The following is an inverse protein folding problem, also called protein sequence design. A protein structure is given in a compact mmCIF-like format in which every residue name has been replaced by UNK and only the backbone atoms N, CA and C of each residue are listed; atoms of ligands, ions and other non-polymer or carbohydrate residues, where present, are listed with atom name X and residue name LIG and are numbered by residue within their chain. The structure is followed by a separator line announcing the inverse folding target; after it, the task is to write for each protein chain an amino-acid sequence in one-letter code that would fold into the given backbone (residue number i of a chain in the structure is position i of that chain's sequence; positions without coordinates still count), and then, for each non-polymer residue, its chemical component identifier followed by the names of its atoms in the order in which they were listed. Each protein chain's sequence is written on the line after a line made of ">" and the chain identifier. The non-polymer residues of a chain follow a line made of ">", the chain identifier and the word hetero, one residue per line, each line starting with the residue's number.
data_IF_354300647131
#
_entry.id   IF_354300647131
#
_cell.length_a   1.000
_cell.length_b   1.000
_cell.length_c   1.000
_cell.angle_alpha   90.00
_cell.angle_beta   90.00
_cell.angle_gamma   90.00
#
_symmetry.space_group_name_H-M   'P 1'
#
loop_
_entity.id
_entity.type
_entity.pdbx_description
1 polymer ?
#
# COMPACT_ATOMS: atom_id res chain seq x y z
N UNK A 1 -12.67 -21.33 -10.67
CA UNK A 1 -11.45 -22.48 -11.44
C UNK A 1 -11.68 -22.04 -13.12
N UNK A 2 -11.52 -21.47 -14.06
CA UNK A 2 -11.95 -21.53 -15.08
C UNK A 2 -12.05 -22.83 -16.32
N UNK A 3 -10.88 -23.54 -15.27
CA UNK A 3 -10.44 -25.14 -16.05
C UNK A 3 -11.93 -25.70 -15.62
N UNK A 4 -11.97 -25.41 -14.43
CA UNK A 4 -13.40 -26.35 -14.05
C UNK A 4 -14.63 -25.92 -14.57
N UNK A 5 -14.76 -24.98 -15.32
CA UNK A 5 -16.18 -24.21 -15.90
C UNK A 5 -16.80 -25.43 -16.91
N UNK A 6 -18.10 -25.52 -16.86
CA UNK A 6 -18.77 -27.15 -17.41
C UNK A 6 -18.56 -26.23 -18.92
N UNK A 7 -18.25 -25.55 -19.44
CA UNK A 7 -18.23 -25.03 -21.18
C UNK A 7 -16.89 -24.95 -21.20
N UNK A 8 -16.04 -25.57 -20.79
CA UNK A 8 -14.61 -25.13 -20.87
C UNK A 8 -13.55 -26.02 -21.50
N UNK A 9 -13.69 -26.73 -23.13
CA UNK A 9 -13.06 -27.95 -23.95
C UNK A 9 -11.64 -28.06 -23.07
N UNK A 10 -11.09 -27.27 -22.71
CA UNK A 10 -9.68 -27.61 -22.72
C UNK A 10 -8.90 -26.43 -23.69
N UNK A 11 -7.87 -26.03 -23.67
CA UNK A 11 -6.35 -25.26 -24.68
C UNK A 11 -6.78 -26.35 -25.57
N UNK A 12 -6.55 -25.83 -27.10
CA UNK A 12 -6.51 -26.15 -28.44
C UNK A 12 -5.15 -26.76 -28.21
N UNK A 13 -4.68 -27.80 -28.74
CA UNK A 13 -2.93 -28.61 -28.78
C UNK A 13 -2.45 -27.72 -29.43
N UNK A 14 -1.04 -27.16 -28.62
CA UNK A 14 -0.21 -26.25 -29.43
C UNK A 14 -0.26 -24.88 -28.28
N UNK A 15 -1.70 -24.05 -27.73
CA UNK A 15 -1.97 -23.57 -27.39
C UNK A 15 -0.96 -23.38 -25.88
N UNK A 16 -0.95 -24.21 -25.22
CA UNK A 16 -0.49 -24.10 -23.42
C UNK A 16 1.00 -23.85 -24.15
N UNK A 17 2.13 -24.54 -25.07
CA UNK A 17 3.53 -24.33 -25.15
C UNK A 17 3.50 -22.64 -25.41
N UNK A 18 2.22 -22.75 -26.48
CA UNK A 18 2.36 -21.26 -27.18
C UNK A 18 2.43 -20.04 -25.81
N UNK A 19 1.73 -19.94 -24.66
CA UNK A 19 1.24 -19.08 -23.92
C UNK A 19 2.60 -19.42 -22.45
N UNK A 20 3.10 -20.42 -22.59
CA UNK A 20 4.25 -20.47 -22.00
C UNK A 20 5.45 -19.81 -22.32
N UNK A 21 5.68 -20.12 -23.59
CA UNK A 21 6.43 -19.29 -24.39
C UNK A 21 6.40 -17.50 -24.65
N UNK A 22 5.23 -17.28 -24.33
CA UNK A 22 4.79 -15.95 -24.45
C UNK A 22 5.29 -15.08 -23.06
N UNK A 23 5.22 -15.82 -22.17
CA UNK A 23 4.85 -15.78 -20.72
C UNK A 23 6.41 -15.60 -20.31
N UNK A 24 7.43 -16.23 -20.77
CA UNK A 24 8.75 -16.50 -20.81
C UNK A 24 9.41 -15.33 -21.61
N UNK A 25 8.87 -15.39 -22.77
CA UNK A 25 9.32 -14.04 -23.16
C UNK A 25 9.34 -12.28 -22.30
N UNK A 26 7.80 -12.56 -21.92
CA UNK A 26 7.36 -11.30 -20.89
C UNK A 26 7.96 -11.21 -19.89
N UNK A 27 8.25 -12.50 -19.46
CA UNK A 27 9.31 -12.12 -17.62
C UNK A 27 10.89 -11.82 -17.83
N UNK A 28 11.20 -12.43 -19.32
CA UNK A 28 12.67 -11.74 -19.73
C UNK A 28 12.66 -10.40 -20.15
N UNK A 29 11.35 -10.09 -20.70
CA UNK A 29 11.64 -8.60 -20.98
C UNK A 29 11.46 -7.70 -19.88
N UNK A 30 10.91 -8.35 -18.67
CA UNK A 30 10.68 -7.31 -17.27
C UNK A 30 11.72 -6.95 -16.76
N UNK A 31 12.16 -8.49 -16.51
CA UNK A 31 13.66 -8.74 -15.75
C UNK A 31 14.86 -7.68 -16.29
N UNK A 32 14.51 -7.65 -17.69
CA UNK A 32 16.00 -6.81 -17.87
C UNK A 32 15.42 -5.16 -18.01
N UNK A 33 14.48 -4.87 -17.59
CA UNK A 33 13.81 -3.81 -17.40
C UNK A 33 12.70 -3.31 -16.44
N UNK A 34 13.43 -3.57 -15.39
CA UNK A 34 12.53 -2.80 -14.10
C UNK A 34 12.93 -1.47 -14.05
N UNK A 35 12.09 -0.58 -13.25
CA UNK A 35 12.03 0.45 -12.82
C UNK A 35 12.89 0.61 -11.74
N UNK A 36 13.02 1.56 -11.50
CA UNK A 36 14.43 1.45 -10.78
C UNK A 36 14.46 1.61 -8.63
N UNK A 37 12.86 1.77 -8.85
CA UNK A 37 12.70 2.49 -7.62
C UNK A 37 11.01 2.33 -7.33
N UNK A 38 10.54 2.40 -5.99
CA UNK A 38 9.15 2.86 -5.55
C UNK A 38 7.96 2.30 -6.30
N UNK A 39 6.81 2.26 -5.98
CA UNK A 39 5.54 1.58 -6.29
C UNK A 39 5.35 0.58 -7.65
N UNK A 40 5.75 1.04 -8.77
CA UNK A 40 6.22 0.12 -10.01
C UNK A 40 6.90 -1.00 -9.86
N UNK A 41 8.29 -0.58 -9.34
CA UNK A 41 9.35 -2.07 -8.96
C UNK A 41 8.60 -2.86 -7.84
N UNK A 42 7.69 -2.67 -6.98
CA UNK A 42 7.31 -3.71 -6.00
C UNK A 42 6.30 -3.94 -7.12
N UNK A 43 5.98 -4.04 -7.82
CA UNK A 43 4.47 -4.36 -8.30
C UNK A 43 5.22 -5.24 -9.51
N UNK A 44 6.52 -4.82 -10.31
CA UNK A 44 6.95 -5.73 -11.34
C UNK A 44 7.87 -7.03 -10.78
N UNK A 45 8.52 -7.00 -9.61
CA UNK A 45 9.09 -7.66 -8.92
C UNK A 45 8.40 -8.67 -8.10
N UNK A 46 7.07 -8.40 -8.00
CA UNK A 46 6.78 -9.41 -7.65
C UNK A 46 5.58 -10.21 -8.56
N UNK A 47 5.52 -10.09 -9.64
CA UNK A 47 5.08 -10.42 -11.24
C UNK A 47 6.18 -11.69 -11.45
N UNK A 48 7.62 -11.30 -11.30
CA UNK A 48 8.60 -12.41 -11.67
C UNK A 48 8.88 -13.24 -10.45
N UNK A 49 8.27 -12.70 -8.32
CA UNK A 49 8.30 -13.76 -7.97
C UNK A 49 7.24 -15.21 -8.13
N UNK A 50 5.76 -14.22 -8.66
CA UNK A 50 4.29 -15.18 -8.99
C UNK A 50 4.54 -16.01 -9.93
N UNK A 51 5.73 -15.35 -11.22
CA UNK A 51 5.73 -15.97 -12.20
C UNK A 51 7.01 -17.35 -11.90
N UNK A 52 7.72 -17.12 -11.15
CA UNK A 52 9.29 -18.04 -10.91
C UNK A 52 8.03 -19.29 -10.27
N UNK A 53 7.20 -19.14 -9.37
CA UNK A 53 6.39 -19.86 -8.55
C UNK A 53 5.41 -20.57 -8.97
N UNK A 54 4.68 -20.15 -10.18
CA UNK A 54 3.73 -20.65 -10.82
C UNK A 54 3.92 -21.35 -12.34
N UNK A 55 5.23 -21.41 -12.71
CA UNK A 55 5.55 -21.67 -13.85
C UNK A 55 7.12 -22.14 -13.79
N UNK A 56 7.26 -23.46 -12.79
CA UNK A 56 8.95 -24.13 -12.51
C UNK A 56 9.25 -24.17 -13.91
N UNK A 57 8.67 -24.75 -14.76
CA UNK A 57 9.89 -25.10 -15.55
C UNK A 57 10.10 -24.04 -16.63
N UNK A 58 9.68 -22.45 -16.84
CA UNK A 58 10.35 -21.13 -16.82
C UNK A 58 11.23 -20.86 -15.92
N UNK A 59 11.68 -21.51 -14.84
CA UNK A 59 12.66 -21.28 -13.85
C UNK A 59 13.45 -22.69 -13.39
N UNK A 60 13.58 -23.31 -14.03
CA UNK A 60 14.48 -24.49 -13.73
C UNK A 60 15.42 -25.04 -12.69
N UNK A 61 15.95 -24.12 -13.03
CA UNK A 61 17.42 -23.51 -12.07
C UNK A 61 17.28 -22.80 -10.62
N UNK A 62 16.08 -22.63 -10.64
CA UNK A 62 15.18 -21.64 -9.57
C UNK A 62 16.02 -20.51 -9.32
N UNK A 63 17.51 -19.22 -10.04
CA UNK A 63 17.89 -18.48 -10.69
C UNK A 63 17.08 -17.44 -10.40
N UNK A 64 15.53 -17.57 -11.08
CA UNK A 64 14.41 -16.27 -11.27
C UNK A 64 13.32 -16.18 -9.74
N UNK A 65 13.00 -17.14 -9.07
CA UNK A 65 13.02 -16.91 -7.79
C UNK A 65 13.83 -16.62 -6.89
N UNK A 66 14.99 -16.89 -7.11
CA UNK A 66 16.14 -16.21 -5.86
C UNK A 66 16.56 -14.85 -6.25
N UNK A 67 16.60 -14.52 -7.27
CA UNK A 67 16.68 -12.90 -7.46
C UNK A 67 15.26 -12.45 -7.20
N UNK A 68 14.16 -12.83 -7.32
CA UNK A 68 12.79 -12.10 -7.18
C UNK A 68 12.66 -11.86 -5.68
N UNK A 69 12.92 -13.20 -4.68
CA UNK A 69 12.94 -12.95 -3.52
C UNK A 69 13.68 -12.11 -3.12
N UNK A 70 15.48 -11.88 -3.20
CA UNK A 70 16.43 -10.98 -2.94
C UNK A 70 15.66 -9.78 -3.27
N UNK A 71 15.08 -9.35 -4.98
CA UNK A 71 15.30 -7.89 -4.96
C UNK A 71 13.44 -7.46 -4.16
N UNK A 72 12.96 -8.32 -3.99
CA UNK A 72 11.73 -8.29 -3.04
C UNK A 72 12.12 -7.58 -1.62
N UNK A 73 13.02 -8.37 -1.04
CA UNK A 73 13.31 -7.97 0.27
C UNK A 73 14.32 -6.65 0.13
N UNK A 74 14.83 -6.79 -0.46
CA UNK A 74 15.68 -5.17 -1.04
C UNK A 74 14.88 -4.06 -1.26
N UNK A 75 13.85 -4.00 -2.06
CA UNK A 75 12.83 -2.94 -2.57
C UNK A 75 12.22 -2.64 -0.79
N UNK A 76 11.70 -3.84 -0.24
CA UNK A 76 10.88 -3.75 0.98
C UNK A 76 11.73 -2.56 1.78
N UNK A 77 13.16 -2.63 1.78
CA UNK A 77 14.09 -2.58 3.07
C UNK A 77 14.16 -0.94 2.61
N UNK A 78 14.34 -0.78 1.46
CA UNK A 78 14.09 0.32 0.84
C UNK A 78 13.31 1.23 0.61
N UNK A 79 12.20 0.90 0.21
CA UNK A 79 10.68 1.90 0.31
C UNK A 79 10.31 1.72 1.34
N UNK A 80 9.99 0.97 2.02
CA UNK A 80 9.55 0.73 3.43
C UNK A 80 10.48 1.53 4.01
N UNK A 81 10.22 2.80 4.97
CA UNK A 81 11.02 4.06 6.14
C UNK A 81 11.09 2.75 6.97
N UNK A 82 12.15 3.55 8.12
CA UNK A 82 12.57 2.57 9.26
C UNK A 82 11.19 2.76 10.22
N UNK A 83 10.53 3.77 9.81
CA UNK A 83 8.64 4.08 10.20
C UNK A 83 7.94 3.07 10.62
N UNK A 84 8.09 2.68 9.36
CA UNK A 84 6.88 2.07 8.53
C UNK A 84 6.15 2.48 7.25
N UNK A 85 6.44 3.52 6.57
CA UNK A 85 5.85 4.40 6.04
C UNK A 85 6.32 4.12 4.80
N UNK A 86 5.95 3.82 3.46
CA UNK A 86 6.04 3.96 2.29
C UNK A 86 6.70 5.70 2.03
N UNK A 87 8.02 5.33 1.04
CA UNK A 87 8.29 6.74 0.83
C UNK A 87 7.87 7.82 -0.33
N UNK A 88 6.86 7.17 -0.98
CA UNK A 88 5.86 7.46 -2.26
C UNK A 88 4.91 8.69 -0.95
N UNK A 89 4.84 8.36 0.02
CA UNK A 89 3.80 9.18 1.38
C UNK A 89 2.55 9.32 0.59
N UNK A 90 1.84 8.85 0.21
CA UNK A 90 0.43 8.33 -0.84
C UNK A 90 0.27 7.34 0.37
N UNK A 91 -1.46 7.66 1.33
CA UNK A 91 -2.04 6.14 2.09
C UNK A 91 -2.19 5.28 1.41
N UNK A 92 -3.01 5.17 -0.28
CA UNK A 92 -3.18 4.22 -1.22
C UNK A 92 -2.19 3.50 -1.68
N UNK A 93 -1.08 4.60 -2.01
CA UNK A 93 0.03 3.87 -2.50
C UNK A 93 0.80 2.55 -1.42
N UNK A 94 0.92 3.41 -0.42
CA UNK A 94 1.29 2.63 0.77
C UNK A 94 0.51 1.41 0.61
N UNK A 95 -1.25 1.15 0.67
CA UNK A 95 -1.57 -0.11 0.80
C UNK A 95 -1.42 -0.81 -0.71
N UNK A 96 -1.24 -0.31 -1.57
CA UNK A 96 -0.81 -0.66 -2.89
C UNK A 96 0.74 -2.07 -2.57
N UNK A 97 1.48 -1.38 -2.08
CA UNK A 97 2.99 -2.23 -2.06
C UNK A 97 2.49 -2.89 -0.32
N UNK A 98 2.29 -2.55 -0.03
CA UNK A 98 1.90 -3.01 1.28
C UNK A 98 1.22 -4.65 0.92
N UNK A 99 -0.16 -4.49 0.20
CA UNK A 99 -0.91 -6.10 -0.19
C UNK A 99 0.18 -6.78 -1.44
N UNK A 100 1.01 -6.30 -1.74
CA UNK A 100 1.99 -6.78 -2.94
C UNK A 100 2.86 -7.65 -1.58
N UNK A 101 4.02 -7.21 -0.38
CA UNK A 101 4.75 -7.75 0.39
C UNK A 101 3.76 -8.85 1.19
N UNK A 102 2.84 -8.45 1.87
CA UNK A 102 1.97 -9.51 2.24
C UNK A 102 1.78 -10.82 1.66
N UNK A 103 1.10 -10.50 0.00
CA UNK A 103 1.23 -11.63 -0.74
C UNK A 103 2.59 -12.21 -0.92
N UNK A 104 3.42 -11.57 -1.04
CA UNK A 104 5.05 -12.44 -1.24
C UNK A 104 5.26 -13.22 0.04
N UNK A 105 4.94 -12.72 1.61
CA UNK A 105 4.62 -13.57 2.97
C UNK A 105 4.00 -14.57 2.66
N UNK A 106 2.72 -14.42 2.10
CA UNK A 106 1.84 -15.34 2.36
C UNK A 106 2.18 -16.87 0.86
N UNK A 107 2.59 -16.11 0.01
CA UNK A 107 3.30 -17.43 -0.86
C UNK A 107 4.58 -17.58 -0.66
N UNK A 108 5.59 -17.57 0.28
CA UNK A 108 6.81 -17.62 0.67
C UNK A 108 6.24 -18.54 1.84
N UNK A 109 5.29 -18.46 2.83
CA UNK A 109 4.69 -19.39 3.76
C UNK A 109 3.89 -20.48 3.21
N UNK A 110 3.08 -20.29 1.59
CA UNK A 110 2.77 -21.90 0.85
C UNK A 110 4.23 -22.51 0.07
N UNK A 111 4.53 -21.92 -0.10
CA UNK A 111 5.34 -22.66 -1.37
C UNK A 111 7.25 -23.43 -0.63
N UNK A 112 7.22 -23.05 1.19
CA UNK A 112 7.75 -22.85 1.32
C UNK A 112 9.50 -22.66 1.16
N UNK A 113 9.11 -21.31 0.66
CA UNK A 113 10.72 -20.26 0.59
C UNK A 113 10.54 -19.17 1.89
N UNK A 114 11.87 -19.35 1.99
CA UNK A 114 12.70 -18.21 3.09
C UNK A 114 12.56 -17.09 2.29
N UNK A 115 11.99 -15.88 2.72
CA UNK A 115 12.73 -14.99 2.60
C UNK A 115 13.85 -14.00 3.56
N UNK A 116 14.41 -13.49 3.17
CA UNK A 116 15.65 -12.68 4.07
C UNK A 116 15.38 -12.43 5.00
N UNK A 117 16.57 -12.39 6.16
CA UNK A 117 16.59 -11.57 7.35
C UNK A 117 15.60 -9.77 7.35
N UNK A 118 14.92 -9.68 8.23
CA UNK A 118 14.47 -8.27 8.53
C UNK A 118 13.11 -7.84 7.23
N UNK A 119 13.23 -9.22 6.54
CA UNK A 119 11.62 -9.33 5.72
C UNK A 119 10.34 -8.72 6.74
N UNK A 120 10.34 -9.84 7.72
CA UNK A 120 9.19 -9.90 8.81
C UNK A 120 8.75 -8.86 9.76
N UNK A 121 10.22 -7.97 9.84
CA UNK A 121 10.08 -6.88 10.78
C UNK A 121 9.86 -5.77 9.88
N UNK A 122 10.22 -5.57 9.43
CA UNK A 122 9.84 -4.12 8.01
C UNK A 122 8.23 -4.64 7.41
N UNK A 123 7.85 -5.48 7.03
CA UNK A 123 6.66 -5.67 7.01
C UNK A 123 5.81 -5.15 7.92
N UNK A 124 6.11 -6.02 9.29
CA UNK A 124 4.97 -5.87 10.08
C UNK A 124 5.30 -3.93 10.79
N UNK A 125 6.32 -2.66 10.80
CA UNK A 125 6.61 -1.72 10.67
C UNK A 125 5.56 -1.08 9.62
N UNK A 126 5.33 -1.71 8.52
CA UNK A 126 4.74 -1.14 7.36
C UNK A 126 3.06 -1.49 7.67
N UNK A 127 2.71 -3.01 8.24
CA UNK A 127 1.47 -2.95 8.82
C UNK A 127 0.58 -2.11 9.73
N UNK A 128 1.78 -1.75 11.18
CA UNK A 128 1.85 -0.85 12.09
C UNK A 128 0.92 0.56 11.94
N UNK A 129 1.70 1.05 10.32
CA UNK A 129 1.49 2.49 10.12
C UNK A 129 -0.35 2.11 9.16
N UNK A 130 -0.51 0.95 8.33
CA UNK A 130 -1.91 0.70 8.21
C UNK A 130 -2.81 0.33 9.17
N UNK A 131 -2.48 -0.27 10.48
CA UNK A 131 -3.18 -0.01 11.16
C UNK A 131 -3.67 0.91 12.17
N UNK A 132 -3.01 1.93 11.99
CA UNK A 132 -3.11 3.06 12.73
C UNK A 132 -3.82 4.31 11.77
N UNK A 133 -3.50 4.21 10.36
CA UNK A 133 -4.16 4.73 8.85
C UNK A 133 -5.43 4.60 9.23
N UNK A 134 -5.86 3.12 9.36
CA UNK A 134 -7.29 2.75 8.89
C UNK A 134 -8.30 3.69 10.28
N UNK A 135 -9.40 4.47 9.51
CA UNK A 135 -9.87 5.22 10.84
C UNK A 135 -11.20 4.40 10.85
N UNK A 136 -12.04 4.66 12.23
CA UNK A 136 -12.85 3.26 13.27
C UNK A 136 -14.11 2.88 12.19
N UNK A 137 -14.45 3.65 10.48
CA UNK A 137 -14.98 3.16 9.53
C UNK A 137 -14.67 2.11 8.90
N UNK A 138 -13.23 1.74 8.65
CA UNK A 138 -12.64 0.73 8.15
C UNK A 138 -12.03 1.24 6.97
N UNK A 139 -12.22 2.58 6.18
CA UNK A 139 -11.29 3.52 5.50
C UNK A 139 -10.34 4.13 5.62
N UNK A 140 -9.70 4.60 4.68
CA UNK A 140 -8.34 5.39 5.24
C UNK A 140 -8.65 6.61 4.71
N UNK A 141 -7.94 7.16 5.29
CA UNK A 141 -7.60 9.02 4.57
C UNK A 141 -7.00 9.07 3.35
N UNK A 142 -7.73 10.11 2.57
CA UNK A 142 -7.32 10.29 1.34
C UNK A 142 -6.13 11.31 0.74
N UNK A 143 -5.21 11.30 1.60
CA UNK A 143 -3.75 11.88 1.50
C UNK A 143 -2.42 11.50 -0.03
N UNK A 144 -2.26 13.23 -0.40
CA UNK A 144 -1.88 12.96 -1.75
C UNK A 144 -2.70 11.90 -2.77
N UNK A 145 -2.09 11.38 -3.84
CA UNK A 145 -2.53 10.74 -4.82
C UNK A 145 -3.37 9.48 -3.82
N UNK A 146 -4.23 9.68 -3.03
CA UNK A 146 -5.12 8.68 -2.65
C UNK A 146 -6.46 8.86 -3.43
N UNK A 147 -7.21 6.94 -2.91
CA UNK A 147 -8.62 7.12 -3.44
C UNK A 147 -8.71 6.68 -2.12
N UNK A 148 -9.85 6.99 -1.46
CA UNK A 148 -10.71 5.87 -0.19
C UNK A 148 -11.03 4.50 -0.39
N UNK A 149 -10.68 3.87 0.35
CA UNK A 149 -10.76 2.37 0.37
C UNK A 149 -10.88 1.78 1.20
N UNK A 150 -11.01 0.28 1.81
CA UNK A 150 -10.99 -0.64 2.78
C UNK A 150 -9.63 -1.22 2.50
N UNK A 151 -8.80 -1.40 3.69
CA UNK A 151 -7.65 -2.82 3.57
C UNK A 151 -7.58 -3.32 4.47
N UNK A 152 -9.08 -3.08 5.76
CA UNK A 152 -8.96 -4.77 6.85
C UNK A 152 -8.57 -5.99 6.26
N UNK A 153 -9.30 -6.20 5.53
CA UNK A 153 -8.87 -7.98 5.03
C UNK A 153 -7.19 -7.94 4.94
N UNK A 154 -6.56 -7.36 4.23
CA UNK A 154 -5.48 -6.70 3.89
C UNK A 154 -4.81 -7.00 5.11
N UNK A 155 -5.08 -6.19 6.41
CA UNK A 155 -4.34 -6.49 7.78
C UNK A 155 -4.63 -7.16 8.36
N UNK A 156 -6.18 -8.19 8.13
CA UNK A 156 -6.33 -8.98 9.08
C UNK A 156 -5.30 -10.10 8.62
N UNK A 157 -5.54 -10.28 7.30
CA UNK A 157 -4.37 -11.44 6.71
C UNK A 157 -2.89 -11.13 7.60
N UNK A 158 -2.25 -10.20 7.07
CA UNK A 158 -0.98 -10.01 7.85
C UNK A 158 -1.29 -10.12 9.21
N UNK A 159 -2.07 -9.99 10.03
CA UNK A 159 -2.11 -10.31 11.72
C UNK A 159 -2.08 -11.76 11.98
N UNK A 160 -2.68 -12.90 10.91
CA UNK A 160 -2.51 -13.93 11.13
C UNK A 160 -1.23 -14.33 10.66
N UNK A 161 -0.69 -13.75 9.57
CA UNK A 161 0.75 -14.57 9.17
C UNK A 161 1.80 -13.97 9.97
N UNK A 162 1.69 -12.96 10.54
CA UNK A 162 3.30 -12.51 11.41
C UNK A 162 2.87 -12.36 13.27
N UNK A 163 1.50 -12.71 13.59
CA UNK A 163 1.37 -13.16 14.39
C UNK A 163 0.44 -11.92 15.59
N UNK A 164 0.34 -10.77 14.84
CA UNK A 164 -0.05 -9.48 15.22
C UNK A 164 -1.80 -9.36 16.07
N UNK A 165 -2.28 -9.84 17.09
CA UNK A 165 -3.50 -9.89 17.37
C UNK A 165 -3.71 -8.39 17.06
N UNK A 166 -3.05 -7.43 17.76
CA UNK A 166 -3.79 -6.35 17.30
C UNK A 166 -4.20 -5.63 16.12
N UNK A 167 -3.23 -6.44 14.55
CA UNK A 167 -4.13 -6.29 13.50
C UNK A 167 -5.48 -6.80 13.18
N UNK A 168 -5.63 -7.88 13.91
CA UNK A 168 -6.82 -8.36 14.09
C UNK A 168 -7.66 -7.60 14.88
N UNK A 169 -7.30 -7.45 16.21
CA UNK A 169 -8.12 -6.63 16.50
C UNK A 169 -8.93 -5.56 15.68
N UNK A 170 -7.85 -4.99 15.42
CA UNK A 170 -8.50 -3.61 14.19
C UNK A 170 -9.43 -3.79 13.22
N UNK A 171 -8.60 -4.89 12.33
CA UNK A 171 -9.31 -5.60 10.86
C UNK A 171 -10.92 -6.42 11.47
N UNK A 172 -10.80 -6.51 12.68
CA UNK A 172 -12.34 -7.29 13.20
C UNK A 172 -13.00 -6.13 13.77
N UNK A 173 -12.51 -5.22 13.92
CA UNK A 173 -13.50 -4.09 15.00
C UNK A 173 -13.43 -4.91 16.60
N UNK A 174 -12.68 -5.42 16.70
CA UNK A 174 -12.86 -5.79 17.79
C UNK A 174 -13.24 -7.15 18.32
N UNK A 175 -13.29 -8.09 16.98
CA UNK A 175 -14.13 -9.17 17.56
C UNK A 175 -13.00 -10.46 17.33
N UNK A 176 -11.56 -10.56 17.02
CA UNK A 176 -10.62 -11.04 17.50
C UNK A 176 -9.46 -10.74 18.08
N UNK A 177 -8.40 -11.25 18.49
CA UNK A 177 -6.84 -10.64 18.39
C UNK A 177 -7.49 -9.85 20.20
N UNK A 178 -6.31 -8.87 19.99
CA UNK A 178 -6.56 -8.15 21.52
C UNK A 178 -6.00 -6.23 21.04
N UNK A 179 -6.95 -5.58 21.99
CA UNK A 179 -6.54 -4.21 21.25
C UNK A 179 -5.82 -3.68 21.34
N UNK A 180 -5.09 -3.05 20.39
CA UNK A 180 -3.74 -2.17 20.67
C UNK A 180 -3.85 -0.91 21.49
N UNK A 181 -2.05 -1.16 22.44
CA UNK A 181 -2.06 0.11 23.04
C UNK A 181 -2.20 1.58 22.86
N UNK A 182 -1.37 1.77 21.65
CA UNK A 182 -1.33 3.02 21.10
C UNK A 182 -2.30 3.73 20.92
N UNK A 183 -2.58 4.66 20.77
CA UNK A 183 -3.70 5.75 20.55
C UNK A 183 -3.16 6.96 19.72
N UNK A 184 -1.90 7.45 20.10
CA UNK A 184 -1.34 8.45 19.36
C UNK A 184 -0.35 8.16 18.67
N UNK A 185 0.19 7.14 17.87
CA UNK A 185 1.59 6.95 17.26
C UNK A 185 1.69 8.21 16.25
N UNK A 186 3.50 7.99 16.33
CA UNK A 186 3.75 8.82 15.38
C UNK A 186 4.89 8.24 14.40
N UNK A 187 4.89 8.67 13.11
CA UNK A 187 5.92 8.07 12.25
C UNK A 187 6.12 9.58 11.28
N UNK A 188 7.46 9.79 12.36
CA UNK A 188 7.84 10.56 12.09
C UNK A 188 9.21 11.01 10.49
N UNK A 189 9.55 10.04 9.73
CA UNK A 189 10.14 9.71 8.75
C UNK A 189 9.23 9.61 7.67
N UNK A 190 8.11 9.33 7.81
CA UNK A 190 6.88 9.03 6.84
C UNK A 190 5.95 10.86 6.88
N UNK A 191 6.10 10.99 8.33
CA UNK A 191 5.68 12.73 8.73
C UNK A 191 4.00 12.56 8.85
N UNK A 192 3.56 11.08 9.28
CA UNK A 192 2.49 11.15 10.04
C UNK A 192 2.19 10.97 11.35
N UNK A 193 1.14 11.62 11.75
CA UNK A 193 0.93 11.71 13.12
C UNK A 193 -0.81 11.39 13.11
N UNK A 194 -0.85 10.17 14.12
CA UNK A 194 -2.43 10.24 14.40
C UNK A 194 -3.23 10.15 15.85
N UNK A 195 -4.09 10.19 16.11
CA UNK A 195 -4.72 10.21 17.34
C UNK A 195 -5.93 9.99 17.29
N UNK A 196 -6.36 8.66 17.82
CA UNK A 196 -7.74 8.07 17.59
C UNK A 196 -7.96 8.16 19.58
N UNK A 197 -9.24 8.09 19.86
CA UNK A 197 -10.51 8.12 21.10
C UNK A 197 -10.12 6.86 22.15
N UNK A 198 -9.96 5.83 21.02
CA UNK A 198 -9.47 4.36 21.83
C UNK A 198 -9.67 3.26 20.89
N UNK A 199 -10.11 2.00 21.00
CA UNK A 199 -10.00 0.61 20.24
C UNK A 199 -10.92 0.49 20.37
N UNK A 200 -12.39 0.93 21.07
CA UNK A 200 -13.77 -0.08 21.61
C UNK A 200 -13.72 -1.04 22.71
N UNK A 201 -12.55 0.06 23.82
CA UNK A 201 -12.18 -0.72 24.84
C UNK A 201 -13.11 -0.12 26.13
N UNK A 202 -13.59 1.20 25.70
CA UNK A 202 -13.39 2.07 26.92
C UNK A 202 -15.14 2.71 26.71
N UNK A 203 -16.06 1.82 26.47
CA UNK A 203 -17.25 2.12 26.58
C UNK A 203 -18.10 2.60 25.30
N UNK A 204 -17.09 3.15 24.84
CA UNK A 204 -17.38 3.65 23.18
C UNK A 204 -17.06 2.41 21.79
N UNK A 205 -18.06 2.24 21.23
CA UNK A 205 -18.37 1.08 20.43
C UNK A 205 -17.05 1.39 19.36
N UNK A 206 -16.21 0.51 18.81
CA UNK A 206 -14.95 0.65 18.03
C UNK A 206 -15.56 1.63 16.78
N UNK A 207 -16.45 1.19 16.12
CA UNK A 207 -17.03 2.24 14.75
C UNK A 207 -16.99 3.86 15.46
N UNK A 208 -17.76 4.20 16.54
CA UNK A 208 -18.06 5.59 16.96
C UNK A 208 -16.70 5.72 17.62
N UNK A 209 -15.17 5.76 17.90
CA UNK A 209 -14.61 5.63 17.91
C UNK A 209 -13.97 7.06 17.31
N UNK A 210 -13.12 7.94 18.05
CA UNK A 210 -12.97 9.58 17.27
C UNK A 210 -11.51 9.27 16.64
N UNK A 211 -10.85 9.62 15.12
CA UNK A 211 -9.68 9.80 14.87
C UNK A 211 -9.14 10.95 13.78
N UNK A 212 -8.08 11.11 14.33
CA UNK A 212 -7.38 11.85 13.44
C UNK A 212 -5.89 11.62 12.91
N UNK A 213 -6.07 12.22 11.96
CA UNK A 213 -4.30 12.55 11.37
C UNK A 213 -4.15 13.49 10.67
N UNK A 214 -2.71 13.86 10.97
CA UNK A 214 -2.15 15.28 10.18
C UNK A 214 -0.77 15.15 8.89
N UNK A 215 -0.97 15.21 7.89
CA UNK A 215 -0.06 14.54 7.01
C UNK A 215 1.03 16.11 7.41
N UNK A 216 2.36 16.04 8.10
CA UNK A 216 3.47 16.71 8.15
C UNK A 216 4.76 16.18 7.65
N UNK A 217 4.55 15.51 6.75
CA UNK A 217 5.73 14.69 5.78
C UNK A 217 6.03 15.92 4.88
N UNK A 218 7.36 15.54 4.24
CA UNK A 218 7.87 16.01 3.25
C UNK A 218 7.54 15.82 1.98
N UNK A 219 7.05 16.57 0.97
CA UNK A 219 6.17 15.73 -0.37
C UNK A 219 6.83 14.45 -0.40
N UNK A 220 6.09 13.43 -1.15
CA UNK A 220 6.21 12.05 -1.26
C UNK A 220 7.11 11.66 -2.40
N UNK A 221 8.24 11.17 -2.43
CA UNK A 221 9.17 10.22 -3.85
C UNK A 221 8.33 10.45 -4.99
N UNK A 222 8.62 10.96 -5.87
CA UNK A 222 7.99 10.93 -6.93
C UNK A 222 7.13 12.42 -7.25
N UNK A 223 5.67 11.30 -8.21
CA UNK A 223 4.56 12.50 -8.87
C UNK A 223 3.32 11.84 -7.78
N UNK A 224 3.21 11.76 -6.98
CA UNK A 224 2.08 11.45 -5.73
C UNK A 224 1.74 12.29 -5.05
N UNK A 225 2.47 12.95 -4.67
CA UNK A 225 2.58 14.24 -3.47
C UNK A 225 1.79 15.06 -3.84
N UNK A 226 0.98 15.63 -2.91
CA UNK A 226 0.53 17.41 -3.10
C UNK A 226 1.17 18.18 -2.39
N UNK A 227 0.06 19.29 -2.40
CA UNK A 227 0.67 20.64 -1.78
C UNK A 227 0.42 20.78 -0.80
N UNK A 228 0.29 19.74 0.40
CA UNK A 228 -1.08 19.33 1.28
C UNK A 228 -0.42 19.32 2.66
N UNK A 229 0.95 19.93 3.09
CA UNK A 229 1.58 20.15 4.41
C UNK A 229 0.72 20.40 5.64
N UNK A 230 0.78 19.74 6.28
CA UNK A 230 -0.39 20.65 8.04
C UNK A 230 -1.85 19.67 7.58
N UNK A 231 -2.03 19.21 6.53
CA UNK A 231 -3.10 19.18 6.14
C UNK A 231 -3.74 17.95 6.94
N UNK A 232 -5.51 17.88 7.59
CA UNK A 232 -6.11 17.37 8.50
C UNK A 232 -6.99 16.40 7.75
N UNK A 233 -7.24 15.14 8.70
CA UNK A 233 -8.50 15.04 8.45
C UNK A 233 -9.04 14.27 9.59
N UNK A 234 -10.26 13.87 9.94
CA UNK A 234 -10.87 13.63 11.22
C UNK A 234 -11.85 13.00 10.86
N UNK A 235 -12.66 11.67 11.70
CA UNK A 235 -13.18 10.93 11.49
C UNK A 235 -14.26 10.46 13.12
N UNK A 236 -15.32 10.95 13.49
CA UNK A 236 -16.09 10.35 14.63
C UNK A 236 -17.55 10.23 14.37
N UNK A 237 -18.28 9.28 15.74
CA UNK A 237 -19.41 8.93 15.51
C UNK A 237 -19.94 8.09 14.16
N UNK A 238 -18.67 6.86 13.72
CA UNK A 238 -19.16 6.40 12.25
C UNK A 238 -18.77 7.00 10.99
N UNK A 239 -18.28 7.98 11.04
CA UNK A 239 -18.38 8.69 9.31
C UNK A 239 -17.04 9.55 9.30
N UNK A 240 -16.58 9.88 8.29
CA UNK A 240 -15.37 10.88 7.87
C UNK A 240 -16.60 12.34 8.54
N UNK A 241 -15.81 13.23 9.18
CA UNK A 241 -16.14 14.83 9.04
C UNK A 241 -15.32 15.73 8.20
N UNK A 242 -13.51 15.58 8.08
CA UNK A 242 -13.19 16.42 7.61
C UNK A 242 -12.44 15.09 6.15
N UNK A 243 -12.69 15.50 5.49
CA UNK A 243 -12.10 14.74 4.68
C UNK A 243 -10.99 15.69 3.70
N UNK A 244 -9.55 14.85 3.31
CA UNK A 244 -9.05 15.36 1.79
C UNK A 244 -9.81 15.13 0.55
N UNK A 245 -9.62 16.17 -0.50
CA UNK A 245 -10.24 16.19 -1.73
C UNK A 245 -9.98 14.48 -2.80
N UNK A 246 -8.74 13.96 -2.16
CA UNK A 246 -8.29 12.83 -3.03
C UNK A 246 -7.48 13.59 -4.33
N UNK A 247 -6.90 12.38 -5.34
CA UNK A 247 -6.60 12.71 -6.76
C UNK A 247 -7.60 13.27 -7.51
N UNK A 248 -8.91 13.04 -7.40
CA UNK A 248 -9.41 13.12 -8.07
C UNK A 248 -9.17 12.41 -9.90
N UNK A 249 -7.92 13.10 -10.13
CA UNK A 249 -7.68 12.44 -12.20
C UNK A 249 -6.52 12.70 -12.23
N UNK A 250 -5.41 11.46 -12.96
CA UNK A 250 -3.97 11.69 -13.17
C UNK A 250 -3.97 12.82 -14.27
N UNK A 251 -4.98 13.11 -15.33
CA UNK A 251 -5.22 14.07 -16.33
C UNK A 251 -4.63 15.47 -16.15
N UNK A 252 -3.54 15.54 -17.07
CA UNK A 252 -3.70 17.23 -17.30
C UNK A 252 -3.81 17.74 -18.21
N UNK A 253 -5.72 17.21 -18.65
CA UNK A 253 -5.97 17.94 -19.50
C UNK A 253 -6.78 18.94 -19.82
N UNK A 254 -7.20 20.05 -20.59
CA UNK A 254 -8.35 21.26 -20.07
C UNK A 254 -9.78 21.08 -19.98
N UNK A 255 -10.15 21.50 -18.95
CA UNK A 255 -9.81 22.51 -17.46
C UNK A 255 -8.44 21.32 -16.81
N UNK A 256 -6.99 22.02 -16.39
CA UNK A 256 -6.49 20.78 -15.62
C UNK A 256 -7.23 20.75 -13.99
N UNK A 257 -7.74 20.11 -13.63
CA UNK A 257 -8.30 19.27 -12.51
C UNK A 257 -6.93 18.88 -11.44
N UNK A 258 -6.46 17.84 -12.84
CA UNK A 258 -5.13 17.23 -11.97
C UNK A 258 -4.54 18.84 -10.99
N UNK A 259 -4.20 19.65 -11.86
CA UNK A 259 -3.56 20.71 -10.85
C UNK A 259 -4.06 21.30 -9.66
N UNK A 260 -5.43 21.36 -10.00
CA UNK A 260 -6.58 22.03 -8.91
C UNK A 260 -6.28 21.34 -7.54
N UNK A 261 -6.86 20.03 -7.75
CA UNK A 261 -6.78 19.08 -7.07
C UNK A 261 -5.10 18.51 -6.03
N UNK A 262 -3.88 19.39 -6.74
CA UNK A 262 -2.93 18.86 -5.76
C UNK A 262 -2.33 20.30 -5.10
N UNK A 263 -3.13 21.56 -5.77
CA UNK A 263 -2.71 22.66 -5.05
C UNK A 263 -3.22 22.48 -3.55
N UNK A 264 -2.79 23.49 -2.80
CA UNK A 264 -2.67 23.76 -1.12
C UNK A 264 -3.69 24.18 -0.85
N UNK A 265 -4.81 24.97 -1.93
CA UNK A 265 -6.12 25.67 -1.56
C UNK A 265 -7.18 24.50 -1.61
N UNK A 266 -6.67 23.16 -1.89
CA UNK A 266 -8.44 21.80 -2.27
C UNK A 266 -7.66 21.43 -0.61
N UNK A 267 -6.38 21.30 0.10
CA UNK A 267 -6.92 20.40 1.03
C UNK A 267 -7.41 21.79 2.57
N UNK A 268 -7.04 20.64 3.50
CA UNK A 268 -7.41 21.30 5.20
C UNK A 268 -6.23 21.11 5.76
N UNK A 269 -5.47 23.06 5.15
CA UNK A 269 -4.18 23.29 5.17
C UNK A 269 -4.21 24.86 5.38
N UNK A 270 -3.75 25.38 5.44
CA UNK A 270 -3.28 26.84 5.50
C UNK A 270 -2.61 27.69 3.41
N UNK A 271 -3.07 28.52 3.32
CA UNK A 271 -2.38 29.27 2.20
C UNK A 271 -1.72 30.51 2.98
N UNK A 272 -1.03 30.80 2.33
CA UNK A 272 -0.24 32.14 2.27
C UNK A 272 -0.12 32.56 0.90
N UNK A 273 -0.91 34.07 1.14
CA UNK A 273 -1.25 34.74 -0.34
C UNK A 273 -2.22 34.20 -1.29
N UNK A 274 -2.75 32.84 -0.80
CA UNK A 274 -3.70 32.57 -1.71
C UNK A 274 -2.49 31.24 -2.77
N UNK A 275 -1.15 30.98 -2.46
CA UNK A 275 -0.57 30.62 -2.82
C UNK A 275 -0.24 28.70 -2.65
N UNK A 276 -0.18 27.82 -3.49
CA UNK A 276 0.52 26.48 -3.21
C UNK A 276 2.05 26.99 -2.26
N UNK A 277 2.15 26.01 -1.62
CA UNK A 277 3.15 25.41 -0.68
C UNK A 277 4.38 25.01 -1.24
N UNK A 278 4.41 24.78 -2.40
CA UNK A 278 5.66 24.58 -3.47
C UNK A 278 5.22 24.79 -4.70
N UNK A 279 5.66 25.39 -5.68
CA UNK A 279 5.44 25.77 -7.46
C UNK A 279 4.51 24.23 -8.14
N UNK A 280 3.43 24.67 -9.03
CA UNK A 280 3.55 23.48 -9.78
C UNK A 280 4.15 22.77 -10.56
N UNK A 281 4.80 21.55 -10.74
CA UNK A 281 5.11 21.05 -11.76
C UNK A 281 4.75 20.12 -12.84
N UNK A 282 4.94 20.17 -13.96
CA UNK A 282 4.49 19.11 -15.00
C UNK A 282 5.09 18.06 -15.15
N UNK A 283 4.64 16.75 -15.04
CA UNK A 283 5.50 15.52 -14.89
C UNK A 283 6.30 15.03 -13.65
N UNK A 284 6.65 14.25 -13.82
CA UNK A 284 7.69 13.11 -12.55
C UNK A 284 8.47 14.58 -12.58
N UNK A 285 8.39 14.89 -11.74
CA UNK A 285 10.01 15.55 -10.48
C UNK A 285 10.94 14.53 -11.13
N UNK A 286 12.29 15.28 -11.53
CA UNK A 286 13.50 14.44 -11.44
C UNK A 286 14.34 13.78 -10.62
#
# INVERSE_FOLDING_TARGET
>A
MFAAAPGFPGLSPGTAPCIAGSLAAQVRDLRGRLTPERNHRTLELYALFIAALALPDLDPDGTLLDFAVTALSENLLSDILPDGVHRERSTHYHMITLRTFVGARENARRFGVTLPDGYDERLARACEFALHCHRPDGGIPALSDADGGSYLGLLERAGGLLGHPDFLWASTAGGRGAPPEECSPSFPLGGYFMQRSGWGTNGTPFRDERFLVFDCGPLGDGSHGHYDLLNVEIAAGGRPLVVDPGRYSYSEASPNWRRWFRGTAAHNTVCVDGLDQTPYARGKPD
#
